data_IF_928305075109
#
_entry.id   IF_928305075109
#
_cell.length_a   1.000
_cell.length_b   1.000
_cell.length_c   1.000
_cell.angle_alpha   90.00
_cell.angle_beta   90.00
_cell.angle_gamma   90.00
#
_symmetry.space_group_name_H-M   'P 1'
#
loop_
_entity.id
_entity.type
_entity.pdbx_description
1 polymer ?
#
# COMPACT_ATOMS: atom_id res chain seq x y z
N UNK A 1 -65.08 25.52 13.22
CA UNK A 1 -64.30 25.74 12.64
C UNK A 1 -63.81 24.62 11.79
N UNK A 2 -64.82 24.49 10.61
CA UNK A 2 -65.23 23.71 9.37
C UNK A 2 -64.07 23.87 8.37
N UNK A 3 -63.16 22.76 8.11
CA UNK A 3 -62.65 23.05 6.85
C UNK A 3 -63.54 22.36 5.65
N UNK A 4 -63.95 23.57 4.29
CA UNK A 4 -64.62 23.00 3.95
C UNK A 4 -64.00 22.88 2.25
N UNK A 5 -64.02 21.46 1.70
CA UNK A 5 -63.64 21.04 0.24
C UNK A 5 -64.08 22.42 -0.63
N UNK A 6 -62.84 22.27 -1.29
CA UNK A 6 -63.49 22.81 -2.69
C UNK A 6 -62.79 22.16 -4.18
N UNK A 7 -62.85 21.02 -4.32
CA UNK A 7 -62.59 20.67 -5.72
C UNK A 7 -62.70 21.30 -6.87
N UNK A 8 -61.73 22.13 -8.14
CA UNK A 8 -61.94 22.52 -9.01
C UNK A 8 -61.10 21.82 -10.17
N UNK A 9 -61.45 21.07 -11.04
CA UNK A 9 -60.69 20.64 -11.80
C UNK A 9 -61.33 21.57 -13.32
N UNK A 10 -59.68 22.18 -13.71
CA UNK A 10 -60.25 22.21 -15.10
C UNK A 10 -59.07 21.61 -15.70
N UNK A 11 -59.78 20.94 -17.42
CA UNK A 11 -59.37 20.34 -17.85
C UNK A 11 -58.75 21.37 -19.65
N UNK A 12 -57.73 21.35 -19.70
CA UNK A 12 -56.56 22.60 -20.35
C UNK A 12 -56.58 21.24 -21.51
N UNK A 13 -56.88 20.91 -22.56
CA UNK A 13 -56.76 19.67 -23.93
C UNK A 13 -55.05 20.79 -24.58
N UNK A 14 -54.02 20.89 -24.12
CA UNK A 14 -53.25 21.16 -25.21
C UNK A 14 -52.66 19.86 -26.21
N UNK A 15 -52.84 19.66 -27.37
CA UNK A 15 -52.16 18.98 -28.07
C UNK A 15 -50.58 19.85 -27.84
N UNK A 16 -49.78 18.90 -27.48
CA UNK A 16 -48.60 18.64 -27.04
C UNK A 16 -47.59 17.55 -27.87
N UNK A 17 -46.89 18.28 -28.87
CA UNK A 17 -45.87 17.31 -29.96
C UNK A 17 -45.52 16.22 -29.00
N UNK A 18 -45.70 14.66 -29.43
CA UNK A 18 -44.95 13.93 -28.75
C UNK A 18 -43.47 13.77 -29.40
N UNK A 19 -42.92 14.63 -28.95
CA UNK A 19 -41.19 13.85 -29.43
C UNK A 19 -41.16 12.92 -28.11
N UNK A 20 -40.84 11.49 -29.09
CA UNK A 20 -40.28 10.51 -27.97
C UNK A 20 -39.04 10.53 -27.27
N UNK A 21 -38.59 10.50 -26.23
CA UNK A 21 -37.31 10.99 -25.58
C UNK A 21 -36.19 9.97 -26.41
N UNK A 22 -35.61 11.02 -26.81
CA UNK A 22 -34.51 10.30 -27.47
C UNK A 22 -33.56 9.52 -26.32
N UNK A 23 -33.43 8.25 -26.28
CA UNK A 23 -33.31 7.65 -25.38
C UNK A 23 -31.66 7.85 -24.71
N UNK A 24 -31.35 8.75 -24.33
CA UNK A 24 -29.91 8.92 -23.99
C UNK A 24 -29.45 7.99 -23.40
N UNK A 25 -28.32 7.48 -24.93
CA UNK A 25 -27.17 6.10 -24.39
C UNK A 25 -26.80 6.30 -23.54
N UNK A 26 -27.18 4.90 -22.79
CA UNK A 26 -26.16 4.53 -21.35
C UNK A 26 -25.03 4.64 -21.32
N UNK A 27 -24.79 5.61 -20.83
CA UNK A 27 -23.08 5.62 -21.26
C UNK A 27 -22.63 4.14 -20.11
N UNK A 28 -22.25 3.23 -20.87
CA UNK A 28 -21.93 2.03 -20.20
C UNK A 28 -21.46 2.39 -19.08
N UNK A 29 -21.77 1.75 -17.94
CA UNK A 29 -21.01 1.80 -16.75
C UNK A 29 -19.77 0.53 -16.69
N UNK A 30 -19.22 1.78 -17.19
CA UNK A 30 -17.05 1.15 -17.16
C UNK A 30 -17.12 -0.09 -16.16
N UNK A 31 -16.80 -1.52 -16.88
CA UNK A 31 -16.91 -2.88 -16.26
C UNK A 31 -15.84 -2.55 -15.45
N UNK A 32 -15.67 -3.27 -14.08
CA UNK A 32 -15.00 -3.81 -12.56
C UNK A 32 -13.69 -3.93 -13.59
N UNK A 33 -12.33 -3.34 -13.68
CA UNK A 33 -11.46 -4.00 -14.15
C UNK A 33 -10.52 -4.57 -12.74
N UNK A 34 -10.03 -6.09 -13.61
CA UNK A 34 -9.68 -6.48 -12.49
C UNK A 34 -7.90 -6.99 -12.85
N UNK A 35 -6.87 -6.77 -12.27
CA UNK A 35 -5.66 -6.96 -12.55
C UNK A 35 -5.30 -7.97 -11.44
N UNK A 36 -4.07 -8.89 -12.13
CA UNK A 36 -2.83 -9.68 -11.24
C UNK A 36 -2.16 -9.14 -10.55
N UNK A 37 -1.49 -9.25 -9.46
CA UNK A 37 -0.26 -8.98 -8.93
C UNK A 37 0.69 -9.77 -8.63
N UNK A 38 2.03 -9.99 -9.27
CA UNK A 38 3.23 -10.80 -9.47
C UNK A 38 2.86 -11.44 -8.31
N UNK A 39 2.00 -11.37 -6.62
CA UNK A 39 2.05 -12.34 -5.92
C UNK A 39 0.75 -13.16 -5.69
N UNK A 40 -0.17 -13.34 -7.06
CA UNK A 40 -1.11 -13.49 -6.87
C UNK A 40 -2.33 -13.39 -6.49
N UNK A 41 -2.19 -11.74 -5.50
CA UNK A 41 -3.36 -10.76 -4.78
C UNK A 41 -4.53 -10.34 -6.26
N UNK A 42 -5.84 -10.44 -6.25
CA UNK A 42 -6.45 -9.92 -7.31
C UNK A 42 -7.06 -8.44 -6.81
N UNK A 43 -6.29 -7.18 -7.86
CA UNK A 43 -7.06 -5.88 -7.32
C UNK A 43 -7.91 -5.55 -8.18
N UNK A 44 -9.39 -5.21 -7.55
CA UNK A 44 -10.35 -5.28 -8.79
C UNK A 44 -10.39 -3.44 -8.65
N UNK A 45 -10.70 -2.96 -9.80
CA UNK A 45 -10.58 -1.39 -9.26
C UNK A 45 -12.27 -1.17 -10.05
N UNK A 46 -13.07 -0.25 -8.94
CA UNK A 46 -14.31 -0.16 -9.31
C UNK A 46 -14.51 1.44 -10.59
N UNK A 47 -15.69 1.27 -10.91
CA UNK A 47 -15.84 2.45 -11.80
C UNK A 47 -15.92 3.79 -10.82
N UNK A 48 -14.92 4.68 -11.23
CA UNK A 48 -14.84 5.40 -9.87
C UNK A 48 -13.13 5.29 -9.14
N UNK A 49 -12.81 4.72 -9.55
CA UNK A 49 -11.42 4.47 -9.06
C UNK A 49 -10.61 3.75 -7.79
N UNK A 50 -11.70 3.75 -6.99
CA UNK A 50 -11.74 2.72 -6.20
C UNK A 50 -10.85 1.14 -5.94
N UNK A 51 -10.24 1.01 -5.78
CA UNK A 51 -9.29 -0.55 -5.72
C UNK A 51 -10.34 -1.53 -4.57
N UNK A 52 -10.22 -2.85 -4.77
CA UNK A 52 -10.38 -3.54 -3.62
C UNK A 52 -9.76 -4.67 -3.94
N UNK A 53 -8.70 -4.96 -2.90
CA UNK A 53 -7.64 -6.25 -3.26
C UNK A 53 -8.44 -7.57 -2.79
N UNK A 54 -8.35 -8.81 -3.48
CA UNK A 54 -8.69 -9.96 -2.66
C UNK A 54 -7.37 -10.62 -2.43
N UNK A 55 -7.36 -11.00 -1.46
CA UNK A 55 -5.87 -11.48 -1.40
C UNK A 55 -5.91 -13.33 -1.77
N UNK A 56 -4.33 -13.27 -2.40
CA UNK A 56 -3.83 -14.97 -2.76
C UNK A 56 -4.03 -15.98 -1.75
N UNK A 57 -3.78 -15.46 -0.06
CA UNK A 57 -3.58 -16.30 0.72
C UNK A 57 -4.50 -15.75 1.82
N UNK A 58 -5.20 -16.70 3.10
CA UNK A 58 -5.80 -15.72 3.83
C UNK A 58 -5.64 -15.93 5.03
N UNK A 59 -3.56 -16.02 5.22
CA UNK A 59 -3.14 -16.20 6.42
C UNK A 59 -1.83 -15.52 6.29
N UNK A 60 -1.05 -15.41 6.57
CA UNK A 60 0.18 -15.34 6.92
C UNK A 60 0.67 -13.43 6.66
N UNK A 61 2.07 -13.40 7.09
CA UNK A 61 2.46 -11.87 6.53
C UNK A 61 2.31 -11.62 4.66
N UNK A 62 2.05 -12.80 3.99
CA UNK A 62 1.89 -12.41 2.57
C UNK A 62 0.07 -12.11 2.25
N UNK A 63 -0.59 -12.18 3.08
CA UNK A 63 -1.85 -11.64 3.48
C UNK A 63 -1.97 -9.84 3.33
N UNK A 64 -0.63 -9.41 3.98
CA UNK A 64 -0.63 -8.07 4.52
C UNK A 64 -0.07 -7.52 3.30
N UNK A 65 -1.06 -5.99 3.30
CA UNK A 65 -1.25 -5.42 2.33
C UNK A 65 -0.48 -3.69 2.50
N UNK A 66 -0.39 -2.93 1.85
CA UNK A 66 0.14 -1.40 1.98
C UNK A 66 0.05 -1.20 0.74
N UNK A 67 -1.55 -0.09 0.74
CA UNK A 67 -1.94 1.12 -0.37
C UNK A 67 -0.83 2.13 -0.32
N UNK A 68 -0.06 2.03 -1.04
CA UNK A 68 0.95 3.41 -1.30
C UNK A 68 0.76 4.25 -2.56
N UNK A 69 0.21 5.47 -2.03
CA UNK A 69 0.11 6.43 -2.98
C UNK A 69 0.96 7.48 -3.41
N UNK A 70 1.72 7.46 -4.23
CA UNK A 70 2.94 8.16 -4.51
C UNK A 70 2.74 8.72 -5.99
N UNK A 71 3.36 10.26 -5.87
CA UNK A 71 3.32 10.59 -7.42
C UNK A 71 2.22 10.44 -8.72
N UNK A 72 1.23 10.60 -7.65
CA UNK A 72 -0.61 10.58 -8.58
C UNK A 72 -0.96 9.07 -8.55
N UNK A 73 0.14 8.25 -8.24
CA UNK A 73 0.10 6.89 -8.62
C UNK A 73 -0.25 5.87 -7.62
N UNK A 74 -1.24 4.95 -7.77
CA UNK A 74 -1.83 3.88 -6.81
C UNK A 74 -0.90 2.80 -6.98
N UNK A 75 -0.28 2.15 -5.81
CA UNK A 75 0.24 0.75 -5.42
C UNK A 75 -0.41 -0.21 -4.66
N UNK A 76 -0.48 -1.47 -4.64
CA UNK A 76 -0.67 -2.48 -3.66
C UNK A 76 0.27 -3.51 -3.69
N UNK A 77 1.11 -3.09 -2.52
CA UNK A 77 2.54 -3.81 -2.36
C UNK A 77 2.04 -4.84 -0.75
N UNK A 78 2.00 -5.99 -1.43
CA UNK A 78 2.08 -7.02 -0.52
C UNK A 78 3.49 -6.56 0.94
N UNK A 79 3.59 -6.68 2.03
CA UNK A 79 4.42 -6.13 3.09
C UNK A 79 5.40 -7.10 3.28
N UNK A 80 5.32 -8.53 2.18
CA UNK A 80 6.70 -9.12 1.96
C UNK A 80 7.12 -8.64 0.85
N UNK A 81 6.96 -7.77 0.02
CA UNK A 81 7.67 -7.57 -1.34
C UNK A 81 8.44 -6.11 -1.05
N UNK A 82 8.11 -5.03 -0.01
CA UNK A 82 8.76 -3.83 0.71
C UNK A 82 9.92 -4.20 0.20
N UNK A 83 10.62 -5.06 1.24
CA UNK A 83 12.36 -5.07 1.10
C UNK A 83 13.23 -5.24 -0.25
N UNK A 84 12.24 -5.52 -1.07
CA UNK A 84 12.96 -5.55 -2.43
C UNK A 84 12.77 -4.82 -3.77
N UNK A 85 11.89 -3.81 -2.77
CA UNK A 85 11.37 -2.93 -4.71
C UNK A 85 13.31 -1.87 -4.30
N UNK A 86 13.58 -2.07 -5.65
CA UNK A 86 14.62 -1.51 -6.12
C UNK A 86 15.68 -2.58 -5.66
N UNK A 87 15.71 -3.76 -5.47
CA UNK A 87 16.85 -4.80 -5.13
C UNK A 87 15.82 -5.91 -5.90
N UNK A 88 15.44 -6.05 -6.84
CA UNK A 88 14.94 -7.24 -7.70
C UNK A 88 13.45 -7.19 -7.78
N UNK A 89 12.81 -6.45 -7.26
CA UNK A 89 11.42 -6.14 -7.67
C UNK A 89 11.60 -4.73 -8.06
N UNK A 90 11.02 -4.32 -9.25
CA UNK A 90 10.56 -3.13 -9.95
C UNK A 90 9.19 -2.69 -9.76
N UNK A 91 9.05 -1.34 -8.61
CA UNK A 91 7.72 -0.75 -8.61
C UNK A 91 6.40 -1.33 -9.29
N UNK A 92 7.02 -1.15 -11.12
CA UNK A 92 5.69 -1.12 -11.95
C UNK A 92 5.18 -2.24 -11.73
N UNK A 93 5.29 -3.79 -10.91
CA UNK A 93 4.96 -4.83 -10.55
C UNK A 93 3.41 -4.91 -9.80
N UNK A 94 3.67 -4.03 -9.31
CA UNK A 94 2.44 -3.33 -8.25
C UNK A 94 1.56 -2.36 -8.54
N UNK A 95 1.79 -1.50 -9.81
CA UNK A 95 0.83 -0.26 -9.95
C UNK A 95 -0.53 -0.76 -10.53
N UNK A 96 -0.93 -0.63 -9.82
CA UNK A 96 -2.99 -0.71 -10.15
C UNK A 96 -3.20 -0.03 -11.56
N UNK A 97 -2.88 1.05 -12.15
CA UNK A 97 -3.03 1.58 -13.59
C UNK A 97 -2.32 1.03 -13.99
N UNK A 98 -1.23 0.84 -14.16
CA UNK A 98 -0.25 -0.31 -15.53
C UNK A 98 -0.32 -1.26 -15.36
N UNK A 99 -0.95 -2.00 -14.50
CA UNK A 99 -1.29 -3.66 -14.26
C UNK A 99 -2.93 -3.55 -15.13
N UNK A 100 -3.24 -2.89 -14.63
CA UNK A 100 -4.77 -2.42 -15.23
C UNK A 100 -4.66 -2.63 -17.21
N UNK A 101 -3.64 -1.73 -17.59
CA UNK A 101 -3.67 -1.79 -18.69
C UNK A 101 -2.43 -2.88 -19.69
N UNK A 102 -1.80 -3.46 -18.83
CA UNK A 102 -0.46 -4.48 -19.34
C UNK A 102 -1.18 -5.92 -19.64
N UNK A 103 -2.14 -6.30 -18.50
CA UNK A 103 -2.46 -7.56 -18.13
C UNK A 103 -3.20 -8.07 -19.47
N UNK A 104 -3.54 -8.81 -20.41
CA UNK A 104 -4.45 -9.60 -21.59
C UNK A 104 -4.46 -11.03 -21.45
N UNK A 105 -5.27 -11.50 -21.20
CA UNK A 105 -5.95 -12.79 -21.43
C UNK A 105 -5.49 -12.92 -20.20
N UNK A 106 -5.37 -12.86 -18.85
CA UNK A 106 -4.77 -13.36 -18.23
C UNK A 106 -3.94 -13.72 -17.54
N UNK A 107 -2.78 -12.65 -18.62
CA UNK A 107 -1.30 -12.73 -18.52
C UNK A 107 -0.82 -11.46 -18.19
N UNK A 108 0.10 -11.50 -16.41
CA UNK A 108 0.66 -10.18 -16.34
C UNK A 108 2.39 -10.80 -17.30
N UNK A 109 2.72 -9.63 -18.20
CA UNK A 109 3.99 -9.56 -18.84
C UNK A 109 4.80 -9.21 -18.01
N UNK A 110 6.21 -9.86 -17.94
CA UNK A 110 7.03 -9.82 -17.32
C UNK A 110 8.96 -9.21 -18.17
N UNK A 111 9.52 -8.36 -17.94
CA UNK A 111 11.09 -8.36 -18.13
C UNK A 111 11.70 -8.42 -17.04
N UNK A 112 12.92 -9.68 -17.04
CA UNK A 112 14.09 -9.75 -16.40
C UNK A 112 15.11 -9.62 -16.90
N UNK A 113 15.97 -8.43 -15.86
CA UNK A 113 17.00 -8.42 -16.18
C UNK A 113 17.88 -9.08 -15.64
N UNK A 114 18.69 -9.83 -15.72
CA UNK A 114 19.73 -10.99 -15.23
C UNK A 114 20.97 -9.89 -15.36
N UNK A 115 21.69 -10.02 -14.31
CA UNK A 115 22.56 -9.79 -13.45
C UNK A 115 24.08 -10.66 -13.77
N UNK A 116 23.54 -12.23 -13.54
CA UNK A 116 24.15 -12.98 -13.44
C UNK A 116 23.96 -14.69 -13.77
N UNK A 117 23.23 -15.52 -13.64
CA UNK A 117 23.01 -16.98 -13.82
C UNK A 117 21.62 -16.73 -13.82
N UNK A 118 20.94 -17.39 -15.38
CA UNK A 118 19.74 -17.50 -15.52
C UNK A 118 18.63 -18.87 -14.90
N UNK A 119 18.54 -18.64 -13.53
CA UNK A 119 18.06 -19.34 -12.96
C UNK A 119 16.99 -19.33 -12.96
N UNK A 120 15.57 -20.18 -13.15
CA UNK A 120 13.90 -20.14 -13.34
C UNK A 120 13.51 -19.23 -11.87
N UNK A 121 12.47 -18.30 -12.67
CA UNK A 121 12.48 -17.42 -11.70
C UNK A 121 10.70 -18.11 -11.26
N UNK A 122 10.79 -18.62 -9.85
CA UNK A 122 9.06 -19.12 -9.20
C UNK A 122 7.54 -18.28 -10.23
N UNK A 123 7.15 -19.24 -10.63
CA UNK A 123 6.13 -19.45 -11.25
C UNK A 123 5.78 -18.19 -12.69
N UNK A 124 7.25 -17.73 -13.17
CA UNK A 124 7.47 -17.43 -14.12
C UNK A 124 7.44 -18.04 -15.95
N UNK A 125 6.39 -18.03 -16.55
CA UNK A 125 6.69 -18.88 -17.94
C UNK A 125 7.65 -17.84 -18.83
N UNK A 126 8.53 -18.01 -19.42
CA UNK A 126 9.57 -17.60 -20.04
C UNK A 126 8.91 -17.47 -21.55
N UNK A 127 8.95 -16.37 -22.04
CA UNK A 127 8.43 -16.14 -23.90
C UNK A 127 9.82 -15.88 -24.95
N UNK A 128 10.76 -15.24 -24.12
CA UNK A 128 12.34 -15.65 -24.30
C UNK A 128 13.50 -15.29 -23.51
N UNK A 129 14.38 -15.00 -23.71
CA UNK A 129 15.70 -14.99 -22.78
C UNK A 129 15.37 -13.97 -21.62
N UNK A 130 14.38 -12.99 -21.61
CA UNK A 130 14.14 -11.81 -20.61
C UNK A 130 13.05 -11.77 -20.69
N UNK A 131 12.29 -12.30 -20.99
CA UNK A 131 10.51 -12.00 -21.16
C UNK A 131 10.05 -13.09 -20.97
N UNK A 132 9.17 -13.18 -20.08
CA UNK A 132 7.98 -14.12 -19.59
C UNK A 132 6.59 -13.37 -19.41
N UNK A 133 5.95 -14.16 -18.62
CA UNK A 133 4.77 -13.38 -17.97
C UNK A 133 4.12 -14.87 -16.57
N UNK A 134 3.33 -14.15 -16.19
CA UNK A 134 2.55 -14.83 -14.66
C UNK A 134 1.20 -14.66 -15.10
N UNK A 135 0.15 -16.10 -14.69
CA UNK A 135 -0.73 -16.13 -14.45
C UNK A 135 -1.64 -16.05 -12.92
N UNK A 136 -2.39 -15.61 -13.05
CA UNK A 136 -3.20 -15.88 -11.55
C UNK A 136 -2.54 -17.22 -10.70
N UNK A 137 -2.40 -18.25 -10.83
CA UNK A 137 -2.15 -19.61 -10.59
C UNK A 137 -0.37 -19.81 -10.80
N UNK A 138 -0.03 -18.99 -11.44
CA UNK A 138 1.22 -18.93 -11.58
C UNK A 138 2.15 -17.82 -10.18
N UNK A 139 1.16 -17.16 -11.17
CA UNK A 139 1.54 -16.07 -9.54
C UNK A 139 2.10 -15.87 -7.76
N UNK A 140 0.95 -16.85 -7.06
CA UNK A 140 0.68 -17.27 -6.08
C UNK A 140 1.98 -18.22 -5.67
N UNK A 141 2.25 -19.05 -7.10
CA UNK A 141 3.96 -19.93 -7.09
C UNK A 141 4.76 -18.59 -6.57
N UNK A 142 4.72 -17.29 -7.38
CA UNK A 142 5.81 -16.65 -6.66
C UNK A 142 5.89 -15.77 -5.50
N UNK A 143 4.17 -15.74 -5.18
CA UNK A 143 3.95 -15.45 -4.10
C UNK A 143 4.73 -16.44 -2.79
N UNK A 144 4.53 -17.07 -2.75
CA UNK A 144 4.86 -18.05 -1.77
C UNK A 144 6.32 -18.32 -1.53
N UNK A 145 7.09 -18.40 -3.16
CA UNK A 145 8.46 -18.09 -3.01
C UNK A 145 8.83 -16.73 -2.55
N UNK A 146 8.34 -15.82 -2.32
CA UNK A 146 8.66 -14.50 -1.86
C UNK A 146 8.24 -14.61 -0.42
N UNK A 147 7.55 -15.13 0.36
CA UNK A 147 6.90 -15.56 1.77
C UNK A 147 8.13 -15.80 2.43
N UNK A 148 8.67 -17.27 1.78
CA UNK A 148 9.68 -18.12 2.56
C UNK A 148 11.33 -17.37 2.03
N UNK A 149 11.17 -16.46 0.96
CA UNK A 149 12.26 -15.38 1.09
C UNK A 149 12.77 -14.85 1.98
N UNK A 150 11.52 -13.79 2.57
CA UNK A 150 10.91 -12.85 3.65
C UNK A 150 11.70 -13.56 4.50
N UNK A 151 11.15 -14.49 5.29
CA UNK A 151 11.31 -15.10 6.21
C UNK A 151 12.59 -15.95 6.79
N UNK A 152 13.05 -16.49 5.74
CA UNK A 152 14.69 -16.66 5.41
C UNK A 152 15.61 -15.51 5.70
N UNK A 153 15.42 -14.05 5.09
CA UNK A 153 16.20 -12.94 5.45
C UNK A 153 15.76 -12.56 6.29
N UNK A 154 14.74 -12.67 6.78
CA UNK A 154 14.78 -12.05 8.36
C UNK A 154 15.43 -12.91 9.51
N UNK A 155 16.00 -13.90 9.36
CA UNK A 155 16.28 -14.81 10.19
C UNK A 155 17.67 -14.54 10.00
N UNK A 156 18.22 -14.63 8.94
CA UNK A 156 19.47 -14.75 9.00
C UNK A 156 20.48 -13.14 9.31
N UNK A 157 19.45 -12.03 9.27
CA UNK A 157 20.14 -10.97 9.36
C UNK A 157 20.79 -10.18 8.25
N UNK A 158 20.46 -9.40 7.78
CA UNK A 158 20.87 -8.23 6.35
C UNK A 158 20.38 -8.55 5.60
N UNK A 159 20.59 -7.21 4.45
CA UNK A 159 20.51 -6.67 3.01
C UNK A 159 19.60 -8.04 2.23
N UNK A 160 18.53 -7.57 2.14
CA UNK A 160 17.34 -8.99 1.56
C UNK A 160 17.27 -8.29 -0.43
N UNK A 161 17.78 -9.13 -1.10
CA UNK A 161 17.64 -9.49 -2.71
C UNK A 161 16.67 -10.28 -2.90
N UNK A 162 15.58 -9.53 -4.10
CA UNK A 162 14.76 -10.70 -4.74
C UNK A 162 15.30 -10.95 -5.82
N UNK A 163 15.63 -12.23 -5.76
CA UNK A 163 16.04 -12.89 -7.04
C UNK A 163 16.99 -13.84 -6.78
N UNK A 164 16.89 -14.99 -7.97
CA UNK A 164 17.97 -15.93 -8.04
C UNK A 164 19.58 -14.95 -8.07
N UNK A 165 20.04 -14.80 -6.94
CA UNK A 165 21.39 -14.16 -6.93
C UNK A 165 21.46 -13.05 -8.08
N UNK A 166 20.66 -12.42 -8.60
CA UNK A 166 21.17 -11.24 -9.44
C UNK A 166 19.95 -11.18 -10.75
N UNK A 167 18.46 -10.92 -10.44
CA UNK A 167 17.70 -10.51 -10.78
C UNK A 167 16.66 -9.38 -10.65
N UNK A 168 16.73 -8.46 -11.89
CA UNK A 168 15.54 -7.29 -11.35
C UNK A 168 14.40 -7.86 -12.25
N UNK A 169 13.18 -7.56 -11.79
CA UNK A 169 11.80 -8.01 -12.57
C UNK A 169 10.97 -6.51 -12.15
N UNK A 170 10.48 -6.74 -13.43
CA UNK A 170 9.60 -5.36 -14.15
C UNK A 170 8.39 -5.50 -14.85
N UNK A 171 7.53 -4.61 -14.56
CA UNK A 171 6.12 -5.17 -15.76
C UNK A 171 6.51 -4.64 -17.48
N UNK A 172 6.53 -5.36 -18.05
CA UNK A 172 6.74 -5.73 -19.18
C UNK A 172 6.43 -4.13 -20.23
N UNK A 173 7.13 -3.28 -20.92
CA UNK A 173 6.99 -2.73 -21.36
C UNK A 173 7.34 -0.68 -20.62
N UNK A 174 7.71 -1.02 -18.82
CA UNK A 174 8.47 -0.06 -18.50
C UNK A 174 9.47 0.38 -18.79
N UNK A 175 9.82 1.85 -18.96
CA UNK A 175 11.12 2.29 -19.54
C UNK A 175 12.20 2.07 -18.29
N UNK A 176 13.14 1.05 -18.05
CA UNK A 176 13.95 1.70 -17.66
C UNK A 176 14.75 3.18 -17.02
N UNK A 177 14.28 3.55 -15.81
CA UNK A 177 14.93 4.69 -15.64
C UNK A 177 16.45 5.11 -15.35
N UNK A 178 17.14 5.35 -16.46
CA UNK A 178 18.15 5.89 -16.23
C UNK A 178 18.51 6.10 -14.57
N UNK A 179 19.87 6.21 -13.70
CA UNK A 179 20.43 6.24 -12.84
C UNK A 179 20.34 7.72 -12.69
N UNK A 180 19.36 8.76 -12.25
CA UNK A 180 19.48 9.99 -11.79
C UNK A 180 20.58 10.24 -10.86
N UNK A 181 21.60 11.33 -11.72
CA UNK A 181 22.50 11.98 -10.83
C UNK A 181 22.05 13.02 -9.78
N UNK A 182 21.45 13.06 -9.36
CA UNK A 182 20.91 14.43 -7.98
C UNK A 182 22.26 15.54 -8.67
N UNK A 183 21.26 17.12 -9.03
CA UNK A 183 22.19 18.02 -9.35
C UNK A 183 22.60 18.95 -8.24
N UNK A 184 22.18 18.35 -6.78
CA UNK A 184 22.65 18.88 -5.39
C UNK A 184 23.03 18.13 -4.72
N UNK A 185 23.76 18.81 -3.76
CA UNK A 185 24.42 18.24 -2.58
C UNK A 185 23.63 17.00 -2.07
N UNK A 186 24.44 15.76 -1.77
CA UNK A 186 23.20 14.95 -1.15
C UNK A 186 23.71 14.93 0.67
N UNK A 187 22.83 14.43 1.36
CA UNK A 187 23.35 13.57 3.17
C UNK A 187 22.60 12.67 3.54
N UNK A 188 23.20 12.51 4.02
CA UNK A 188 22.89 10.73 4.95
C UNK A 188 21.72 11.31 5.67
N UNK A 189 20.54 10.45 5.37
CA UNK A 189 19.46 10.67 6.75
C UNK A 189 19.57 9.39 7.50
N UNK A 190 20.22 9.02 8.47
CA UNK A 190 19.93 7.98 9.10
C UNK A 190 18.40 7.75 10.30
N UNK A 191 17.77 6.29 9.75
CA UNK A 191 16.62 6.11 10.76
C UNK A 191 17.17 5.03 11.89
N UNK A 192 17.37 5.48 13.03
CA UNK A 192 17.62 4.13 13.64
C UNK A 192 16.25 3.61 14.37
N UNK A 193 16.46 2.28 14.72
CA UNK A 193 15.16 1.52 15.38
C UNK A 193 15.19 0.48 15.59
N UNK A 194 14.79 0.30 17.08
CA UNK A 194 14.40 -1.35 17.45
C UNK A 194 13.29 -1.41 17.33
N UNK A 195 13.12 -2.87 17.31
CA UNK A 195 12.10 -4.18 17.25
C UNK A 195 10.82 -3.90 18.22
N UNK A 196 9.84 -4.12 18.24
CA UNK A 196 8.97 -4.28 19.78
C UNK A 196 9.57 -5.39 20.67
N UNK A 197 10.87 -6.04 20.66
CA UNK A 197 10.92 -6.88 21.44
C UNK A 197 12.25 -6.01 22.20
N UNK A 198 12.51 -4.81 21.60
CA UNK A 198 13.74 -3.72 21.95
C UNK A 198 14.86 -4.19 21.54
N UNK A 199 14.98 -5.07 20.43
CA UNK A 199 16.37 -5.10 20.17
C UNK A 199 16.71 -4.58 18.63
N UNK A 200 18.08 -4.34 17.79
CA UNK A 200 17.80 -3.62 16.72
C UNK A 200 17.01 -4.22 15.72
N UNK A 201 16.19 -3.38 14.98
CA UNK A 201 15.38 -4.04 14.18
C UNK A 201 16.33 -4.13 12.56
N UNK A 202 15.79 -5.67 12.01
CA UNK A 202 16.47 -6.14 10.77
C UNK A 202 15.22 -6.71 9.86
N UNK A 203 14.61 -6.08 9.00
CA UNK A 203 13.60 -6.58 8.42
C UNK A 203 12.61 -5.39 8.31
N UNK A 204 12.76 -4.45 9.16
CA UNK A 204 11.06 -3.67 8.78
C UNK A 204 11.60 -2.21 8.29
N UNK A 205 10.41 -1.64 7.72
CA UNK A 205 10.66 -1.14 6.56
C UNK A 205 10.52 0.49 6.41
N UNK A 206 11.44 1.56 6.62
CA UNK A 206 11.03 2.80 6.89
C UNK A 206 10.72 3.42 5.68
N UNK A 207 10.10 4.98 5.81
CA UNK A 207 10.11 5.15 3.95
C UNK A 207 9.98 7.20 4.24
N UNK A 208 10.73 7.51 3.59
CA UNK A 208 11.06 9.31 4.07
C UNK A 208 10.30 9.50 2.76
N UNK A 209 10.04 10.75 3.02
CA UNK A 209 9.46 11.65 2.04
C UNK A 209 9.78 13.45 2.48
N UNK A 210 10.26 13.84 1.31
CA UNK A 210 10.43 15.11 1.31
C UNK A 210 9.02 16.26 1.22
N UNK A 211 9.03 17.20 2.08
CA UNK A 211 7.89 17.67 2.08
C UNK A 211 7.79 19.31 2.42
N UNK A 212 9.08 19.26 1.58
CA UNK A 212 8.89 20.67 0.80
C UNK A 212 8.93 20.36 -0.88
N UNK A 213 9.55 19.69 -1.46
CA UNK A 213 8.76 18.84 -2.65
C UNK A 213 9.42 17.88 -2.76
N UNK A 214 7.92 17.07 -3.16
CA UNK A 214 7.70 15.79 -3.68
C UNK A 214 8.62 14.99 -4.42
N UNK A 215 8.57 16.40 -5.25
CA UNK A 215 9.41 15.40 -7.10
C UNK A 215 10.97 15.55 -6.86
N UNK A 216 11.76 16.12 -5.52
CA UNK A 216 13.05 16.20 -4.94
C UNK A 216 13.15 14.52 -4.96
N UNK A 217 12.81 14.33 -3.74
CA UNK A 217 12.51 13.09 -3.34
C UNK A 217 11.46 12.27 -3.04
N UNK A 218 11.21 11.49 -4.15
CA UNK A 218 9.64 11.00 -3.85
C UNK A 218 9.73 10.06 -4.67
N UNK A 219 10.22 9.32 -4.96
CA UNK A 219 10.41 8.34 -6.03
C UNK A 219 10.13 7.49 -5.44
N UNK A 220 9.51 6.15 -5.81
CA UNK A 220 9.57 5.01 -4.60
C UNK A 220 10.65 4.06 -4.75
N UNK A 221 11.38 3.98 -5.36
CA UNK A 221 12.92 3.45 -5.20
C UNK A 221 13.79 3.60 -4.37
N UNK A 222 13.52 5.38 -4.14
CA UNK A 222 14.30 5.96 -2.67
C UNK A 222 13.56 6.50 -1.46
N UNK A 223 12.40 5.79 -1.58
CA UNK A 223 11.43 6.87 -0.67
C UNK A 223 11.07 5.54 0.41
N UNK A 224 11.99 4.34 0.12
CA UNK A 224 11.84 3.25 1.18
C UNK A 224 12.95 2.92 1.80
N UNK A 225 13.24 2.38 2.55
CA UNK A 225 14.30 1.36 2.72
C UNK A 225 14.69 0.63 4.05
N UNK A 226 14.63 -0.81 3.81
CA UNK A 226 14.51 -1.55 5.24
C UNK A 226 15.81 -0.92 6.43
N UNK A 227 15.49 -1.35 7.54
CA UNK A 227 15.94 -1.34 8.47
C UNK A 227 16.79 -2.85 8.56
N UNK A 228 18.49 -2.43 8.38
CA UNK A 228 19.66 -3.84 8.79
C UNK A 228 20.17 -3.14 9.85
N UNK A 229 20.34 -4.33 10.93
CA UNK A 229 21.55 -4.03 11.94
C UNK A 229 20.97 -2.84 12.61
N UNK A 230 19.34 -2.00 12.80
CA UNK A 230 18.88 -1.08 13.63
C UNK A 230 18.71 -0.01 12.90
N UNK A 231 19.16 -0.12 11.69
CA UNK A 231 19.30 0.96 10.85
C UNK A 231 19.18 1.19 9.09
N UNK A 232 18.02 2.44 8.79
CA UNK A 232 17.93 2.81 7.68
C UNK A 232 18.56 4.08 7.66
N UNK A 233 19.13 3.70 5.91
CA UNK A 233 20.18 4.87 5.27
C UNK A 233 19.37 5.48 4.15
N UNK A 234 19.00 6.51 3.78
CA UNK A 234 18.36 7.27 2.62
C UNK A 234 19.94 8.72 2.12
N UNK A 235 20.02 8.78 0.71
CA UNK A 235 20.73 9.71 0.53
C UNK A 235 19.65 10.54 0.15
N UNK A 236 19.79 11.78 0.70
CA UNK A 236 18.98 12.63 0.60
C UNK A 236 19.11 14.33 0.17
N UNK A 237 18.67 15.03 -0.79
CA UNK A 237 18.67 16.68 -0.76
C UNK A 237 18.43 17.44 0.60
N UNK A 238 19.25 18.39 0.85
CA UNK A 238 18.98 19.40 1.64
C UNK A 238 17.57 19.25 1.80
N UNK A 239 16.90 19.65 2.95
CA UNK A 239 15.53 19.60 2.91
C UNK A 239 14.39 19.35 3.85
N UNK A 240 13.48 19.34 4.07
CA UNK A 240 12.51 19.17 5.19
C UNK A 240 11.96 17.59 4.79
N UNK A 241 11.72 16.19 5.87
CA UNK A 241 11.25 15.60 5.57
C UNK A 241 10.18 14.73 6.29
N UNK A 242 9.58 14.04 6.00
CA UNK A 242 8.70 13.45 6.85
C UNK A 242 9.30 11.81 6.53
N UNK A 243 9.42 11.16 7.79
CA UNK A 243 10.18 9.49 7.71
C UNK A 243 9.04 8.84 8.65
N UNK A 244 8.46 7.88 8.08
CA UNK A 244 7.81 6.73 8.63
C UNK A 244 8.22 5.09 8.80
N UNK A 245 8.21 4.42 9.83
CA UNK A 245 8.42 3.30 10.23
C UNK A 245 7.26 2.60 9.96
N UNK A 246 6.96 1.15 9.80
CA UNK A 246 6.52 0.23 9.80
C UNK A 246 6.49 -1.48 10.34
N UNK A 247 6.63 -1.89 11.05
CA UNK A 247 6.62 -2.73 12.32
C UNK A 247 5.82 -3.81 12.33
N UNK A 248 6.48 -5.00 11.46
CA UNK A 248 5.52 -5.88 12.03
C UNK A 248 5.72 -7.42 12.84
N UNK A 249 5.13 -7.85 13.78
CA UNK A 249 5.44 -9.05 14.63
C UNK A 249 4.69 -9.95 14.17
N UNK A 250 5.20 -11.01 14.08
CA UNK A 250 5.02 -12.36 13.53
C UNK A 250 4.91 -13.49 14.48
N UNK A 251 3.99 -14.40 14.45
CA UNK A 251 4.55 -15.68 15.33
C UNK A 251 5.33 -17.03 14.43
N UNK A 252 5.63 -17.77 15.25
CA UNK A 252 6.66 -18.95 14.34
C UNK A 252 6.06 -19.90 13.52
N UNK A 253 5.26 -19.60 12.79
CA UNK A 253 4.19 -19.56 11.42
C UNK A 253 4.39 -19.00 10.52
N UNK A 254 4.76 -17.97 10.89
CA UNK A 254 4.65 -16.36 10.40
C UNK A 254 3.29 -15.48 10.01
N UNK A 255 2.45 -15.66 10.69
CA UNK A 255 0.99 -14.91 11.22
C UNK A 255 1.61 -13.88 11.72
N UNK A 256 0.94 -12.57 11.10
CA UNK A 256 1.05 -11.56 11.72
C UNK A 256 0.74 -11.58 13.20
N UNK A 257 1.05 -10.96 14.04
CA UNK A 257 0.60 -10.52 15.62
C UNK A 257 0.10 -9.31 15.75
N UNK A 258 0.67 -8.05 14.97
CA UNK A 258 1.06 -6.70 15.49
C UNK A 258 1.40 -6.06 14.91
N UNK A 259 0.79 -4.96 14.48
CA UNK A 259 1.68 -3.80 13.36
C UNK A 259 1.57 -2.47 14.17
N UNK A 260 3.12 -1.77 14.28
CA UNK A 260 3.14 -0.92 14.91
C UNK A 260 3.75 0.33 13.66
N UNK A 261 3.16 1.85 14.13
CA UNK A 261 3.28 2.78 12.88
C UNK A 261 4.11 3.86 13.41
N UNK A 262 5.32 4.18 13.65
CA UNK A 262 5.84 5.04 14.42
C UNK A 262 5.98 6.46 12.86
N UNK A 263 5.97 7.74 13.75
CA UNK A 263 6.26 8.64 12.55
C UNK A 263 6.93 9.59 13.54
N UNK A 264 7.86 10.44 12.57
CA UNK A 264 8.75 11.46 12.65
C UNK A 264 7.90 12.61 11.64
N UNK A 265 6.86 13.10 12.10
CA UNK A 265 6.18 14.16 10.32
C UNK A 265 7.02 14.91 9.83
N UNK A 266 7.78 15.67 11.18
CA UNK A 266 8.89 16.86 10.06
C UNK A 266 10.09 16.40 10.93
N UNK A 267 11.26 16.64 10.05
CA UNK A 267 12.51 16.65 10.50
C UNK A 267 13.26 17.27 9.52
N UNK A 268 14.23 18.55 9.49
CA UNK A 268 15.29 19.05 8.78
C UNK A 268 16.43 18.69 8.57
N UNK A 269 17.05 18.61 7.58
CA UNK A 269 17.77 17.95 7.19
C UNK A 269 19.09 18.94 6.17
N UNK A 270 19.82 19.42 6.66
CA UNK A 270 21.03 20.33 6.45
C UNK A 270 22.32 20.00 6.36
N UNK A 271 22.50 18.50 6.89
CA UNK A 271 23.59 17.75 7.08
C UNK A 271 23.36 16.21 7.19
N UNK A 272 24.39 15.37 7.24
CA UNK A 272 24.53 14.10 7.73
C UNK A 272 23.25 14.36 8.87
N UNK A 273 22.45 13.24 8.87
CA UNK A 273 21.46 13.23 9.98
C UNK A 273 21.07 12.45 10.50
N UNK A 274 20.79 11.84 12.09
CA UNK A 274 20.27 10.80 12.44
C UNK A 274 18.69 11.10 13.42
N UNK A 275 18.01 10.40 13.11
CA UNK A 275 16.84 10.21 14.11
C UNK A 275 16.55 8.75 14.43
N UNK A 276 15.19 8.52 15.42
CA UNK A 276 14.85 7.41 15.91
C UNK A 276 13.47 7.03 15.98
N UNK A 277 13.25 5.60 15.47
CA UNK A 277 11.80 5.64 14.80
C UNK A 277 11.93 4.25 15.84
N UNK A 278 11.52 4.43 17.36
CA UNK A 278 11.57 2.80 18.27
C UNK A 278 10.24 2.41 18.22
N UNK A 279 10.06 1.12 17.98
CA UNK A 279 8.47 0.44 17.45
C UNK A 279 7.77 0.92 19.09
N UNK A 280 8.77 1.00 20.53
CA UNK A 280 7.75 0.89 21.48
C UNK A 280 7.05 2.32 21.47
N UNK A 281 7.74 3.16 20.89
CA UNK A 281 7.08 4.83 20.85
C UNK A 281 5.33 4.70 20.39
N UNK A 282 4.42 3.60 19.57
CA UNK A 282 3.47 3.03 19.34
C UNK A 282 2.86 2.83 20.53
N UNK A 283 2.40 3.42 21.23
CA UNK A 283 1.71 3.24 22.47
C UNK A 283 0.03 3.46 22.53
N UNK A 284 -0.19 4.13 21.69
CA UNK A 284 -1.79 4.15 21.26
C UNK A 284 -2.28 2.79 20.33
N UNK A 285 -2.98 2.10 20.94
CA UNK A 285 -4.08 0.69 20.29
C UNK A 285 -4.66 1.36 19.57
N UNK A 286 -4.81 0.99 18.41
CA UNK A 286 -6.11 1.30 17.77
C UNK A 286 -7.75 0.45 17.76
N UNK A 287 -8.66 0.91 18.78
CA UNK A 287 -9.42 -0.03 19.60
C UNK A 287 -11.01 0.71 19.69
N UNK A 288 -12.61 0.40 19.55
CA UNK A 288 -13.43 0.94 19.22
C UNK A 288 -14.37 0.26 20.42
N UNK A 289 -15.25 1.15 20.86
CA UNK A 289 -16.43 0.62 21.46
C UNK A 289 -17.97 0.89 20.93
N UNK A 290 -18.24 -0.36 20.97
CA UNK A 290 -19.56 -0.74 20.25
C UNK A 290 -20.43 -0.77 20.92
N UNK A 291 -22.05 -0.96 20.81
CA UNK A 291 -23.14 -1.31 21.53
C UNK A 291 -23.32 -2.60 21.62
N UNK A 292 -22.66 -3.75 20.61
CA UNK A 292 -22.66 -4.83 20.61
C UNK A 292 -21.02 -5.69 20.22
N UNK A 293 -21.07 -6.62 20.99
CA UNK A 293 -19.95 -7.72 20.97
C UNK A 293 -19.36 -7.80 19.39
N UNK A 294 -17.91 -7.11 18.96
CA UNK A 294 -17.96 -7.54 17.76
C UNK A 294 -16.57 -8.45 17.69
N UNK A 295 -16.08 -8.71 16.43
CA UNK A 295 -15.06 -8.90 16.02
C UNK A 295 -14.17 -8.31 15.29
N UNK A 296 -12.65 -8.39 15.43
CA UNK A 296 -12.16 -7.30 14.40
C UNK A 296 -12.22 -8.57 13.24
N UNK A 297 -12.61 -7.84 11.72
CA UNK A 297 -12.70 -8.42 10.53
C UNK A 297 -11.26 -8.52 9.47
N UNK A 298 -11.30 -6.58 9.31
CA UNK A 298 -10.18 -6.16 9.01
C UNK A 298 -10.04 -4.56 9.56
N UNK A 299 -8.71 -3.92 9.38
CA UNK A 299 -8.92 -2.70 9.83
C UNK A 299 -7.42 -2.10 9.13
N UNK A 300 -7.21 -0.88 9.66
CA UNK A 300 -5.49 -0.09 9.54
C UNK A 300 -5.78 0.79 9.76
N UNK A 301 -4.89 1.74 9.20
CA UNK A 301 -4.11 3.14 9.62
C UNK A 301 -3.87 3.76 8.02
N UNK A 302 -4.75 4.87 8.14
CA UNK A 302 -4.23 5.68 6.64
C UNK A 302 -3.26 7.17 7.71
N UNK A 303 -2.13 7.17 6.80
CA UNK A 303 -1.53 8.32 6.66
C UNK A 303 -0.94 9.12 5.58
N UNK A 304 -1.36 10.15 5.55
CA UNK A 304 -1.05 10.73 4.59
C UNK A 304 -0.10 12.02 5.05
N UNK A 305 0.71 12.11 4.44
CA UNK A 305 1.70 13.79 4.09
C UNK A 305 2.01 13.99 2.77
N UNK A 306 1.23 15.91 2.85
CA UNK A 306 1.39 16.49 1.71
C UNK A 306 2.56 17.31 2.08
N UNK A 307 3.29 17.51 0.91
CA UNK A 307 4.19 18.56 0.45
C UNK A 307 3.68 19.93 0.54
N UNK A 308 4.36 21.11 0.67
CA UNK A 308 3.50 22.38 0.18
C UNK A 308 3.02 22.69 -0.73
N UNK A 309 3.10 21.97 -1.67
CA UNK A 309 2.08 22.11 -3.02
C UNK A 309 0.62 21.27 -3.11
N UNK A 310 1.01 20.60 -2.17
CA UNK A 310 -0.43 19.28 -1.59
C UNK A 310 -0.12 18.10 -1.98
N UNK A 311 1.11 18.21 -3.21
CA UNK A 311 1.48 16.32 -3.51
C UNK A 311 1.33 15.34 -2.50
N UNK A 312 0.58 14.59 -2.04
CA UNK A 312 0.62 13.47 -1.34
C UNK A 312 1.43 12.13 -1.52
N UNK A 313 2.16 12.10 -0.12
CA UNK A 313 2.86 10.52 0.06
C UNK A 313 1.75 9.86 0.99
N UNK A 314 0.86 8.82 0.32
CA UNK A 314 0.21 7.96 1.29
C UNK A 314 0.35 6.72 1.84
N UNK A 315 -0.15 6.34 3.05
CA UNK A 315 0.24 4.95 3.06
C UNK A 315 -1.01 4.53 4.01
N UNK A 316 -1.84 3.51 3.47
CA UNK A 316 -2.95 2.69 3.87
C UNK A 316 -2.13 1.49 4.43
N UNK A 317 -2.48 0.99 5.48
CA UNK A 317 -1.95 -0.54 5.92
C UNK A 317 -3.04 -1.08 6.25
N UNK A 318 -3.49 -2.13 5.66
CA UNK A 318 -4.49 -2.71 5.50
C UNK A 318 -4.16 -4.15 6.18
N UNK A 319 -4.54 -4.62 7.37
CA UNK A 319 -3.93 -5.61 8.27
C UNK A 319 -5.80 -7.07 8.58
N UNK A 320 -5.13 -8.09 8.03
CA UNK A 320 -6.13 -8.95 8.21
C UNK A 320 -6.93 -8.94 9.83
N UNK A 321 -7.59 -9.97 9.71
CA UNK A 321 -8.87 -10.24 10.87
C UNK A 321 -7.86 -10.61 12.21
N UNK A 322 -7.92 -9.80 13.34
CA UNK A 322 -7.78 -9.87 14.37
C UNK A 322 -6.35 -9.80 14.78
N UNK A 323 -6.06 -8.66 13.83
CA UNK A 323 -4.21 -7.95 14.09
C UNK A 323 -4.31 -6.83 14.55
N UNK A 324 -3.97 -6.68 15.52
CA UNK A 324 -3.98 -5.39 16.40
C UNK A 324 -3.42 -4.07 15.37
N UNK A 325 -3.02 -3.12 15.41
CA UNK A 325 -2.12 -1.78 14.91
C UNK A 325 -2.59 -0.65 16.40
N UNK A 326 -1.17 -0.37 16.00
CA UNK A 326 -0.84 0.64 16.77
C UNK A 326 -0.08 1.95 16.33
N UNK A 327 -0.21 2.79 16.78
CA UNK A 327 -0.13 4.24 16.26
C UNK A 327 1.06 5.04 17.53
N UNK A 328 2.46 5.49 17.19
CA UNK A 328 2.96 6.36 17.77
C UNK A 328 2.29 7.75 18.16
N UNK A 329 1.55 8.30 18.88
CA UNK A 329 0.73 9.65 19.11
C UNK A 329 1.92 10.55 18.42
N UNK A 330 1.53 11.57 17.53
CA UNK A 330 1.70 12.62 17.18
C UNK A 330 1.45 14.10 17.96
N UNK A 331 2.27 14.49 18.77
CA UNK A 331 2.12 15.39 20.05
C UNK A 331 2.09 17.07 19.25
N UNK A 332 3.13 17.24 18.41
CA UNK A 332 3.46 18.25 17.60
C UNK A 332 2.74 18.33 16.71
N UNK A 333 2.23 19.91 16.07
CA UNK A 333 1.50 20.10 15.00
C UNK A 333 2.65 20.00 13.99
N UNK A 334 1.72 20.01 12.89
CA UNK A 334 2.86 20.10 11.49
C UNK A 334 3.02 21.51 11.19
N UNK A 335 4.16 21.96 10.70
CA UNK A 335 4.01 23.44 10.29
C UNK A 335 4.44 23.51 8.58
N UNK A 336 4.80 22.36 8.20
CA UNK A 336 5.01 22.71 6.94
C UNK A 336 4.11 21.47 6.36
N UNK A 337 3.12 21.77 5.07
CA UNK A 337 2.35 20.99 4.43
C UNK A 337 1.13 20.30 5.55
N UNK A 338 0.70 19.14 4.94
CA UNK A 338 -0.20 18.40 5.65
C UNK A 338 -0.04 16.92 5.98
N UNK A 339 -0.69 16.97 7.19
CA UNK A 339 -1.00 15.56 7.64
C UNK A 339 -2.04 15.17 8.05
N UNK A 340 -2.60 13.91 7.46
CA UNK A 340 -3.71 13.29 7.60
C UNK A 340 -3.83 12.16 8.16
N UNK A 341 -4.16 12.03 8.99
CA UNK A 341 -3.79 10.21 9.98
C UNK A 341 -5.64 9.72 10.28
N UNK A 342 -6.47 8.77 10.07
CA UNK A 342 -6.87 8.06 10.52
C UNK A 342 -6.87 6.35 10.48
N UNK A 343 -7.05 5.89 12.06
CA UNK A 343 -7.42 4.44 11.79
C UNK A 343 -9.20 4.01 11.24
N UNK A 344 -9.56 3.11 10.77
CA UNK A 344 -10.52 2.07 10.24
C UNK A 344 -10.34 1.22 10.39
N UNK A 345 -11.79 0.79 10.81
CA UNK A 345 -11.38 -0.99 11.14
C UNK A 345 -13.37 -1.23 10.79
N UNK A 346 -13.27 -2.58 10.42
CA UNK A 346 -14.94 -3.19 10.03
C UNK A 346 -14.64 -4.31 10.63
N UNK A 347 -15.79 -4.23 11.59
CA UNK A 347 -15.98 -5.30 12.83
C UNK A 347 -17.21 -6.12 12.73
N UNK A 348 -17.13 -7.50 12.86
CA UNK A 348 -18.20 -8.44 12.51
C UNK A 348 -19.11 -9.07 13.77
N UNK A 349 -20.06 -9.52 13.61
CA UNK A 349 -20.64 -10.40 14.81
C UNK A 349 -20.16 -11.57 15.17
N UNK A 350 -19.79 -11.86 16.18
CA UNK A 350 -19.42 -12.83 16.72
C UNK A 350 -20.47 -14.22 16.54
N UNK A 351 -20.00 -15.44 15.87
CA UNK A 351 -20.54 -16.66 15.58
C UNK A 351 -21.77 -16.92 16.77
N UNK A 352 -22.98 -16.55 16.69
CA UNK A 352 -23.77 -16.62 17.47
C UNK A 352 -25.40 -17.18 16.80
N UNK A 353 -26.40 -17.04 17.87
CA UNK A 353 -27.64 -17.68 17.13
C UNK A 353 -28.33 -16.20 16.66
N UNK A 354 -28.93 -15.89 15.41
CA UNK A 354 -29.17 -14.30 15.18
C UNK A 354 -29.00 -13.91 13.92
N UNK A 355 -29.46 -12.37 14.17
CA UNK A 355 -29.07 -11.56 12.73
C UNK A 355 -27.44 -11.37 12.63
N UNK A 356 -26.94 -11.52 11.45
CA UNK A 356 -25.34 -11.00 11.78
C UNK A 356 -25.45 -9.57 11.34
N UNK A 357 -24.36 -8.73 12.24
CA UNK A 357 -24.23 -7.53 12.18
C UNK A 357 -22.94 -7.31 11.60
N UNK A 358 -22.66 -5.90 11.07
CA UNK A 358 -21.18 -5.41 10.34
C UNK A 358 -21.22 -4.04 10.95
N UNK A 359 -20.05 -3.37 11.29
CA UNK A 359 -19.38 -2.17 11.79
C UNK A 359 -18.80 -1.71 11.50
N UNK A 360 -18.65 -0.50 10.34
CA UNK A 360 -17.71 0.20 9.39
C UNK A 360 -17.40 1.36 10.25
N UNK A 361 -16.39 1.47 10.86
CA UNK A 361 -16.20 2.44 11.98
C UNK A 361 -14.70 3.03 10.88
N UNK A 362 -14.27 4.97 11.03
CA UNK A 362 -13.53 5.42 10.62
C UNK A 362 -13.44 6.62 11.16
N UNK A 363 -12.41 7.59 11.80
CA UNK A 363 -12.12 8.31 11.94
C UNK A 363 -12.23 9.67 11.64
N UNK A 364 -13.48 10.65 11.67
CA UNK A 364 -14.21 11.46 11.42
C UNK A 364 -12.67 12.72 11.04
#
# INVERSE_FOLDING_TARGET
MRKTLVMLAVLAAGTGIVTAPTAAAATGSAAAATAVLITGDQVVTAPGGNATVVPAVQKGIGRELVHLGLAGRSYELPVVALPYLGRGLDLSLFDVGALSRAEQGGRLPVTIDWHGQHTAVPGVAMTGPDTGYLTADSAKKFGAALVSRYLSDRSHGGTPSYGPQDAAIRLAGTPTSPPRRPAYPMHTLTVNANDPTGRSDDGDTVFAYNIDDGTRFGDPNESAAQLSGGAAKFSVPEGNYSVLALFASTDAEGDVTGVRIVSQPQIAVTADTATRLDADRATSQVTWVTPRPALLDDGGFFFRRADVAGRGFSLDIANGPGVPVWVAPTNEPVSIGELQTYPYDRLISPPAPGKPYEYQLQKA
#
